data_IF_686676427504
#
_entry.id   IF_686676427504
#
_cell.length_a   1.000
_cell.length_b   1.000
_cell.length_c   1.000
_cell.angle_alpha   90.00
_cell.angle_beta   90.00
_cell.angle_gamma   90.00
#
_symmetry.space_group_name_H-M   'P 1'
#
loop_
_entity.id
_entity.type
_entity.pdbx_description
1 polymer ?
#
# COMPACT_ATOMS: atom_id res chain seq x y z
N UNK A 1 -0.57 20.88 -2.92
CA UNK A 1 -0.28 19.73 -3.05
C UNK A 1 -1.81 18.80 -2.39
N UNK A 2 -2.13 17.68 -2.87
CA UNK A 2 -3.25 16.75 -2.75
C UNK A 2 -3.16 16.76 -0.16
N UNK A 3 -3.80 16.37 0.31
CA UNK A 3 -3.51 16.04 1.58
C UNK A 3 -3.11 14.67 1.86
N UNK A 4 -2.23 14.03 2.94
CA UNK A 4 -1.55 12.68 2.64
C UNK A 4 -3.09 11.72 2.43
N UNK A 5 -3.90 11.43 2.47
CA UNK A 5 -5.10 10.56 2.32
C UNK A 5 -5.29 10.49 1.19
N UNK A 6 -5.71 11.59 0.32
CA UNK A 6 -5.72 11.86 -0.95
C UNK A 6 -4.67 11.54 -1.91
N UNK A 7 -3.09 11.77 -1.54
CA UNK A 7 -1.76 11.40 -1.78
C UNK A 7 -2.26 9.43 -2.38
N UNK A 8 -1.86 8.79 -0.73
CA UNK A 8 -1.84 7.45 -0.82
C UNK A 8 -3.08 7.12 -1.12
N UNK A 9 -3.85 7.17 -1.55
CA UNK A 9 -5.38 6.79 -2.14
C UNK A 9 -5.10 6.64 -3.70
N UNK A 10 -4.84 8.05 -3.92
CA UNK A 10 -4.35 8.02 -5.73
C UNK A 10 -3.27 7.15 -6.29
N UNK A 11 -2.07 7.40 -5.18
CA UNK A 11 -1.08 6.40 -5.66
C UNK A 11 -1.68 4.74 -5.78
N UNK A 12 -1.98 4.38 -4.32
CA UNK A 12 -2.31 3.09 -5.01
C UNK A 12 -3.48 2.94 -6.05
N UNK A 13 -4.45 3.22 -6.31
CA UNK A 13 -5.01 3.32 -7.21
C UNK A 13 -4.19 3.20 -8.76
N UNK A 14 -3.75 3.95 -8.66
CA UNK A 14 -2.86 4.20 -10.21
C UNK A 14 -2.21 2.80 -10.92
N UNK A 15 -1.86 2.41 -10.13
CA UNK A 15 -0.79 0.62 -10.12
C UNK A 15 -2.15 -0.40 -10.37
N UNK A 16 -3.44 -0.03 -10.11
CA UNK A 16 -4.88 -1.28 -9.79
C UNK A 16 -5.30 -1.35 -11.36
N UNK A 17 -5.55 -2.24 -12.34
CA UNK A 17 -5.97 -2.72 -13.49
C UNK A 17 -7.59 -2.06 -12.95
N UNK A 18 -8.05 -1.39 -14.14
CA UNK A 18 -9.66 -0.51 -14.81
C UNK A 18 -10.31 -1.21 -13.71
N UNK A 19 -11.19 -0.98 -12.90
CA UNK A 19 -12.39 -1.36 -12.60
C UNK A 19 -12.11 -2.25 -11.11
N UNK A 20 -10.75 -2.76 -10.83
CA UNK A 20 -10.26 -3.20 -9.62
C UNK A 20 -10.02 -2.27 -8.38
N UNK A 21 -11.13 -2.63 -7.56
CA UNK A 21 -11.07 -2.08 -5.98
C UNK A 21 -10.07 -2.00 -5.33
N UNK A 22 -9.01 -1.47 -4.38
CA UNK A 22 -8.15 -0.93 -3.68
C UNK A 22 -8.32 -2.48 -2.71
N UNK A 23 -6.92 -2.76 -2.45
CA UNK A 23 -6.84 -3.86 -1.45
C UNK A 23 -6.80 -3.46 -0.10
N UNK A 24 -7.36 -2.10 0.36
CA UNK A 24 -7.85 -1.91 1.32
C UNK A 24 -9.07 -0.96 1.41
N UNK A 25 -9.68 -1.24 3.16
CA UNK A 25 -10.96 -0.10 3.08
C UNK A 25 -10.64 1.41 3.43
N UNK A 26 -10.24 1.28 4.22
CA UNK A 26 -9.97 3.03 4.32
C UNK A 26 -8.24 3.02 5.11
N UNK A 27 -7.92 4.52 4.87
CA UNK A 27 -6.82 5.11 5.60
C UNK A 27 -7.04 5.35 7.10
N UNK A 28 -6.23 4.61 7.69
CA UNK A 28 -6.27 4.62 9.33
C UNK A 28 -6.02 6.08 9.75
N UNK A 29 -4.76 6.57 9.39
CA UNK A 29 -3.83 7.25 9.89
C UNK A 29 -2.59 7.32 8.46
N UNK A 30 -2.70 9.21 7.79
CA UNK A 30 -1.90 9.49 7.08
C UNK A 30 -1.13 10.32 7.36
N UNK A 31 0.53 10.68 7.00
CA UNK A 31 1.23 12.13 7.25
C UNK A 31 2.25 12.12 6.60
N UNK A 32 2.67 13.28 6.18
CA UNK A 32 4.06 13.67 5.83
C UNK A 32 5.08 13.16 6.42
N UNK A 33 6.08 12.76 5.97
CA UNK A 33 7.63 13.01 6.65
C UNK A 33 8.54 13.36 5.77
N UNK A 34 9.68 13.96 6.57
CA UNK A 34 10.53 14.41 5.50
C UNK A 34 10.48 16.03 5.53
N UNK A 35 11.22 16.30 4.66
CA UNK A 35 11.40 17.93 4.14
C UNK A 35 12.02 17.60 2.20
N UNK A 36 11.24 18.74 1.87
CA UNK A 36 11.80 19.62 0.61
C UNK A 36 11.57 18.15 -0.24
N UNK A 37 12.43 17.73 -1.44
CA UNK A 37 12.02 16.65 -2.38
C UNK A 37 12.36 15.65 -1.78
N UNK A 38 12.98 15.13 -0.61
CA UNK A 38 12.73 13.82 0.35
C UNK A 38 11.40 13.43 0.86
N UNK A 39 10.37 14.67 0.94
CA UNK A 39 9.30 13.72 1.41
C UNK A 39 9.10 13.17 1.30
N UNK A 40 8.30 12.00 2.22
CA UNK A 40 7.35 10.84 2.02
C UNK A 40 6.46 11.30 2.53
N UNK A 41 5.02 10.34 2.22
CA UNK A 41 3.89 10.24 2.52
C UNK A 41 4.15 8.49 3.49
N UNK A 42 3.49 8.37 4.68
CA UNK A 42 3.39 7.36 5.52
C UNK A 42 1.72 7.33 5.56
N UNK A 43 1.33 5.89 5.44
CA UNK A 43 -0.08 5.91 6.11
C UNK A 43 -0.32 4.02 6.67
N UNK A 44 -1.02 4.26 7.41
CA UNK A 44 -1.67 2.73 8.34
C UNK A 44 -2.95 2.58 7.54
N UNK A 45 -3.28 1.87 7.13
CA UNK A 45 -3.96 1.31 6.35
C UNK A 45 -5.34 -0.12 7.01
N UNK A 46 -6.40 0.23 7.02
CA UNK A 46 -7.09 -0.92 7.29
C UNK A 46 -7.23 -1.81 5.95
N UNK A 47 -7.21 -3.00 5.82
CA UNK A 47 -6.57 -4.06 4.65
C UNK A 47 -8.26 -4.56 4.75
N UNK A 48 -8.82 -4.91 3.58
CA UNK A 48 -10.11 -5.39 2.70
C UNK A 48 -10.20 -7.04 3.70
N UNK A 49 -9.13 -7.86 4.45
CA UNK A 49 -9.54 -8.18 5.21
C UNK A 49 -9.29 -8.13 6.55
N UNK A 50 -9.54 -7.17 7.32
CA UNK A 50 -9.29 -6.46 8.48
C UNK A 50 -7.87 -6.75 9.02
N UNK A 51 -7.27 -7.05 8.42
CA UNK A 51 -5.60 -6.76 8.84
C UNK A 51 -5.21 -5.43 8.36
N UNK A 52 -4.32 -4.81 9.11
CA UNK A 52 -3.58 -3.83 9.00
C UNK A 52 -1.94 -3.80 8.53
N UNK A 53 -1.59 -2.82 7.75
CA UNK A 53 -0.77 -2.79 7.00
C UNK A 53 -0.21 -1.35 6.98
N UNK A 54 1.49 -0.96 6.70
CA UNK A 54 1.69 0.32 6.98
C UNK A 54 2.85 0.72 5.12
N UNK A 55 2.75 1.86 4.85
CA UNK A 55 3.01 2.02 3.56
C UNK A 55 3.70 3.41 3.49
N UNK A 56 4.35 3.42 2.92
CA UNK A 56 5.73 4.91 2.43
C UNK A 56 5.28 4.88 0.98
N UNK A 57 5.10 6.26 0.77
CA UNK A 57 5.11 6.84 -0.69
C UNK A 57 5.94 7.86 -1.13
N UNK A 58 6.67 7.85 -2.09
CA UNK A 58 7.40 9.40 -2.58
C UNK A 58 7.51 9.62 -3.87
N UNK A 59 8.06 10.66 -4.25
CA UNK A 59 7.76 11.00 -5.83
C UNK A 59 9.91 11.06 -6.04
N UNK A 60 9.70 10.30 -7.32
CA UNK A 60 10.99 9.59 -7.57
C UNK A 60 11.06 11.02 -9.25
N UNK A 61 9.90 11.41 -9.81
CA UNK A 61 10.08 12.83 -10.77
C UNK A 61 8.93 13.38 -11.03
N UNK A 62 8.53 14.20 -11.59
CA UNK A 62 7.45 15.26 -11.85
C UNK A 62 6.42 14.04 -12.36
N UNK A 63 5.00 14.40 -11.26
CA UNK A 63 4.02 13.70 -11.94
C UNK A 63 4.76 11.75 -11.40
N UNK A 64 5.77 11.28 -11.42
CA UNK A 64 5.87 10.32 -10.58
C UNK A 64 5.65 9.83 -9.25
N UNK A 65 5.21 8.41 -8.71
CA UNK A 65 5.44 8.33 -7.67
C UNK A 65 5.43 6.59 -7.27
N UNK A 66 6.35 6.46 -6.13
CA UNK A 66 6.89 5.23 -5.75
C UNK A 66 6.41 4.95 -4.45
N UNK A 67 6.22 3.59 -4.53
CA UNK A 67 5.41 3.55 -3.03
C UNK A 67 6.48 1.95 -2.63
N UNK A 68 6.14 1.75 -1.26
CA UNK A 68 6.53 0.21 -0.75
C UNK A 68 5.74 -0.15 0.47
N UNK A 69 5.36 -0.85 1.05
CA UNK A 69 5.06 -1.96 2.17
C UNK A 69 5.96 -1.16 2.99
N UNK A 70 5.55 -0.76 3.96
CA UNK A 70 6.53 -0.76 5.29
C UNK A 70 6.67 -2.00 6.77
N UNK A 71 5.19 -2.50 6.77
CA UNK A 71 4.63 -3.61 7.21
C UNK A 71 3.38 -3.89 6.84
N UNK A 72 3.01 -5.56 6.75
CA UNK A 72 2.02 -6.02 5.87
C UNK A 72 2.13 -6.81 7.15
N UNK A 73 0.51 -6.98 7.95
CA UNK A 73 0.68 -8.02 8.96
C UNK A 73 0.06 -8.96 8.32
N UNK A 74 0.00 -10.56 8.22
CA UNK A 74 -0.36 -11.33 7.58
C UNK A 74 0.37 -11.95 6.06
N UNK A 75 1.39 -10.96 5.70
CA UNK A 75 2.04 -10.43 4.78
C UNK A 75 1.61 -10.13 3.47
N UNK A 76 2.20 -10.99 2.24
CA UNK A 76 1.38 -9.61 1.21
C UNK A 76 0.22 -10.18 0.52
N UNK A 77 -0.67 -9.31 0.02
CA UNK A 77 -2.30 -9.28 -0.43
C UNK A 77 -1.92 -9.36 -2.24
N UNK A 78 -2.54 -10.10 -2.57
CA UNK A 78 -2.65 -10.15 -4.24
C UNK A 78 -4.03 -9.95 -4.95
N UNK A 79 -4.60 -9.48 -6.16
CA UNK A 79 -5.57 -10.08 -6.63
C UNK A 79 -5.83 -11.25 -7.95
N UNK A 80 -6.56 -12.17 -7.32
CA UNK A 80 -6.79 -13.48 -7.69
C UNK A 80 -7.72 -13.43 -9.37
N UNK A 81 -7.71 -12.41 -9.81
CA UNK A 81 -9.14 -12.04 -10.53
C UNK A 81 -10.25 -11.58 -10.31
N UNK A 82 -11.12 -11.72 -9.05
CA UNK A 82 -12.00 -12.28 -8.35
C UNK A 82 -12.07 -11.18 -6.93
N UNK A 83 -11.44 -11.35 -5.86
CA UNK A 83 -11.19 -10.74 -4.96
C UNK A 83 -9.65 -10.78 -4.42
N UNK A 84 -9.09 -10.46 -3.73
CA UNK A 84 -8.32 -9.85 -2.75
C UNK A 84 -7.82 -10.90 -2.10
N UNK A 85 -6.76 -11.56 -2.59
CA UNK A 85 -6.18 -12.70 -1.27
C UNK A 85 -4.83 -12.57 -0.86
N UNK A 86 -4.66 -13.06 0.74
CA UNK A 86 -3.47 -13.32 1.41
C UNK A 86 -2.43 -14.22 0.61
N UNK A 87 -1.07 -13.94 0.79
CA UNK A 87 -0.67 -15.55 0.45
C UNK A 87 -0.54 -16.35 1.61
N UNK A 88 -0.99 -17.14 1.82
CA UNK A 88 -0.57 -17.60 3.14
C UNK A 88 1.14 -18.52 2.99
N UNK A 89 1.69 -17.86 4.56
CA UNK A 89 3.21 -18.29 4.49
C UNK A 89 2.94 -20.18 3.88
N UNK A 90 3.72 -20.19 2.95
CA UNK A 90 4.25 -21.53 2.37
C UNK A 90 4.99 -22.08 3.43
N UNK A 91 4.47 -23.16 3.53
CA UNK A 91 5.49 -23.83 4.85
C UNK A 91 6.60 -23.95 4.06
N UNK A 92 7.40 -23.62 5.34
CA UNK A 92 8.84 -23.48 5.38
C UNK A 92 9.34 -25.16 4.89
N UNK A 93 9.64 -25.64 3.56
CA UNK A 93 10.29 -27.25 3.60
C UNK A 93 11.00 -26.86 4.48
N UNK A 94 11.89 -27.77 5.57
CA UNK A 94 12.47 -27.88 6.26
C UNK A 94 13.67 -28.36 5.38
N UNK A 95 14.97 -27.76 4.82
CA UNK A 95 15.89 -28.49 4.41
C UNK A 95 15.31 -28.44 2.57
N UNK A 96 16.31 -27.74 2.03
CA UNK A 96 17.18 -27.90 1.05
C UNK A 96 18.61 -27.27 1.43
#
# INVERSE_FOLDING_TARGET
MPDPVTTITAVLRAVLPPGVSPSFRRVVSARFDGAGQRRTVVADLEMVDGLTATIEAWRYAPGGWAHRWRDMVGGPIFWDGRRWVREEPQPRLPGL
#
